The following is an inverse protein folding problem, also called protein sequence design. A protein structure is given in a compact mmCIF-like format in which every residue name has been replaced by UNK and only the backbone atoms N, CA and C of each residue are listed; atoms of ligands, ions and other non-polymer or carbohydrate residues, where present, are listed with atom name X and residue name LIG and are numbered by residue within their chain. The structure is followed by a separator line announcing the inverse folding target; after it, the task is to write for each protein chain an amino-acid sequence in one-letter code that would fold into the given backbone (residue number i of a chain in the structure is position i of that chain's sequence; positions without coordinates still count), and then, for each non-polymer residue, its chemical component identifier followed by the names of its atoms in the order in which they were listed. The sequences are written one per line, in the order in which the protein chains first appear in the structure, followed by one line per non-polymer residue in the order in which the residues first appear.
data_IF_432411610332
#
_entry.id   IF_432411610332
#
_cell.length_a   1.000
_cell.length_b   1.000
_cell.length_c   1.000
_cell.angle_alpha   90.00
_cell.angle_beta   90.00
_cell.angle_gamma   90.00
#
_symmetry.space_group_name_H-M   'P 1'
#
loop_
_entity.id
_entity.type
_entity.pdbx_description
1 polymer ?
#
# COMPACT_ATOMS: atom_id res chain seq x y z
N UNK A 1 3.31 -0.39 -2.27
CA UNK A 1 2.93 0.89 -2.61
C UNK A 1 3.26 1.50 -1.37
N UNK A 2 3.63 3.39 -1.53
CA UNK A 2 4.18 4.40 -0.41
C UNK A 2 2.64 5.09 -1.05
N UNK A 3 2.35 5.33 0.48
CA UNK A 3 1.25 6.31 0.51
C UNK A 3 1.54 7.63 1.51
N UNK A 4 0.98 8.59 0.84
CA UNK A 4 1.02 10.12 1.58
C UNK A 4 -0.18 10.45 1.93
N UNK A 5 -0.85 10.89 2.97
CA UNK A 5 -1.67 10.91 3.79
C UNK A 5 -1.98 12.14 4.30
N UNK A 6 -3.45 13.04 4.62
CA UNK A 6 -3.43 14.05 4.96
C UNK A 6 -3.50 14.22 6.58
N UNK A 7 -2.88 14.38 7.68
CA UNK A 7 -2.98 14.44 8.60
C UNK A 7 -2.93 13.09 9.28
N UNK A 8 -3.17 13.10 10.34
CA UNK A 8 -2.75 11.97 11.41
C UNK A 8 -4.22 11.07 11.56
N UNK A 9 -4.36 10.30 10.49
CA UNK A 9 -5.17 9.43 10.30
C UNK A 9 -5.31 8.12 9.74
N UNK A 10 -3.73 7.07 9.51
CA UNK A 10 -3.38 6.18 9.67
C UNK A 10 -4.15 4.92 10.04
N UNK A 11 -4.50 5.05 11.21
CA UNK A 11 -5.45 3.97 11.51
C UNK A 11 -6.93 4.08 10.94
N UNK A 12 -7.24 5.27 10.73
CA UNK A 12 -8.89 4.89 9.69
C UNK A 12 -8.45 4.85 8.14
N UNK A 13 -7.07 5.03 7.96
CA UNK A 13 -6.60 4.60 6.06
C UNK A 13 -6.58 3.20 6.52
N UNK A 14 -6.10 2.32 7.64
CA UNK A 14 -5.45 0.66 7.71
C UNK A 14 -6.82 0.22 8.00
N UNK A 15 -8.12 0.87 8.60
CA UNK A 15 -9.71 0.26 8.37
C UNK A 15 -10.49 0.02 7.04
N UNK A 16 -10.04 0.89 6.14
CA UNK A 16 -10.31 1.09 4.59
C UNK A 16 -9.15 -0.09 4.17
N UNK A 17 -7.76 -0.33 4.17
CA UNK A 17 -7.54 -1.04 3.36
C UNK A 17 -7.15 -2.09 3.61
N UNK A 18 -7.34 -2.74 5.24
CA UNK A 18 -7.95 -4.22 5.41
C UNK A 18 -9.03 -4.65 4.43
N UNK A 19 -9.93 -4.02 4.22
CA UNK A 19 -10.99 -4.83 3.36
C UNK A 19 -10.44 -4.60 2.32
N UNK A 20 -9.04 -4.40 1.50
CA UNK A 20 -8.42 -4.89 0.35
C UNK A 20 -7.95 -5.91 0.46
N UNK A 21 -8.43 -6.99 -0.26
CA UNK A 21 -7.63 -8.60 0.17
C UNK A 21 -6.35 -8.62 -0.60
N UNK A 22 -5.90 -8.04 -1.85
CA UNK A 22 -4.82 -8.07 -2.65
C UNK A 22 -3.77 -7.47 -1.22
N UNK A 23 -3.76 -6.30 -0.75
CA UNK A 23 -2.66 -5.52 -0.13
C UNK A 23 -2.74 -7.23 1.80
N UNK A 24 -1.47 -7.19 1.57
CA UNK A 24 -1.18 -8.47 2.65
C UNK A 24 -0.11 -7.75 3.39
N UNK A 25 -0.07 -6.58 4.00
CA UNK A 25 0.66 -6.03 4.68
C UNK A 25 0.90 -4.39 4.79
N UNK A 26 0.52 -3.82 5.96
CA UNK A 26 0.12 -2.67 5.93
C UNK A 26 1.12 -2.26 7.16
N UNK A 27 1.68 -0.85 6.98
CA UNK A 27 2.90 -0.24 7.74
C UNK A 27 2.83 0.97 7.74
N UNK A 28 2.80 2.09 8.79
CA UNK A 28 3.45 3.29 9.09
C UNK A 28 4.45 3.15 9.47
N UNK A 29 5.04 3.98 8.74
CA UNK A 29 6.34 4.88 8.65
C UNK A 29 6.33 6.25 9.53
N UNK A 30 7.74 6.15 10.32
CA UNK A 30 7.75 7.74 11.01
C UNK A 30 8.92 8.18 9.77
N UNK A 31 8.55 9.57 8.98
CA UNK A 31 9.50 10.28 8.28
C UNK A 31 7.97 11.60 7.06
N UNK A 32 8.65 11.43 5.77
CA UNK A 32 8.09 12.36 4.85
C UNK A 32 6.30 11.35 4.18
N UNK A 33 7.11 9.60 4.35
CA UNK A 33 6.16 9.00 4.05
C UNK A 33 5.02 8.52 5.14
N UNK A 34 3.66 8.18 5.24
CA UNK A 34 3.06 7.72 6.17
C UNK A 34 2.68 6.44 6.37
N UNK A 35 2.76 5.61 5.15
CA UNK A 35 2.59 3.99 5.07
C UNK A 35 3.14 3.87 4.08
N UNK A 36 3.75 2.58 4.01
CA UNK A 36 4.12 1.57 3.54
C UNK A 36 3.19 0.10 3.23
N UNK A 37 2.89 -0.25 2.25
CA UNK A 37 1.69 -1.62 1.57
C UNK A 37 2.61 -2.73 0.81
N UNK A 38 2.43 -3.77 1.25
CA UNK A 38 2.74 -4.85 0.43
C UNK A 38 1.55 -5.43 -0.29
N UNK A 39 1.57 -5.09 -1.74
CA UNK A 39 0.17 -5.83 -2.30
C UNK A 39 0.57 -6.89 -3.32
N UNK A 40 -0.18 -7.90 -3.80
CA UNK A 40 0.20 -8.99 -4.61
C UNK A 40 -1.36 -9.39 -5.02
N UNK A 41 -0.76 -9.12 -6.76
CA UNK A 41 -1.97 -9.12 -7.62
C UNK A 41 -1.81 -10.53 -8.52
N UNK A 42 -2.63 -10.81 -9.21
CA UNK A 42 -2.23 -11.69 -10.36
C UNK A 42 -2.31 -10.98 -11.80
N UNK A 43 -2.45 -9.93 -12.01
CA UNK A 43 -2.17 -9.07 -12.80
C UNK A 43 -1.62 -7.50 -13.50
N UNK A 44 -1.15 -6.83 -13.67
CA UNK A 44 -0.48 -5.34 -13.69
C UNK A 44 -2.02 -4.32 -13.93
N UNK A 45 -3.13 -5.20 -14.50
CA UNK A 45 -4.60 -4.68 -14.38
C UNK A 45 -4.99 -4.90 -12.82
N UNK A 46 -5.34 -5.90 -12.34
CA UNK A 46 -5.39 -6.54 -10.86
C UNK A 46 -4.94 -4.89 -10.20
N UNK A 47 -3.26 -4.60 -10.53
CA UNK A 47 -2.33 -3.79 -9.51
C UNK A 47 -3.06 -2.71 -10.02
N UNK A 48 -3.48 -1.83 -10.81
CA UNK A 48 -4.33 -0.73 -10.98
C UNK A 48 -5.22 -0.40 -10.47
N UNK A 49 -6.35 -1.58 -10.47
CA UNK A 49 -7.57 -1.30 -10.05
C UNK A 49 -7.68 -1.58 -8.57
N UNK A 50 -6.50 -1.83 -7.62
CA UNK A 50 -5.85 -1.72 -6.40
C UNK A 50 -5.30 -0.48 -5.95
N UNK A 51 -4.63 0.08 -6.67
CA UNK A 51 -4.43 1.14 -6.34
C UNK A 51 -5.04 2.45 -6.45
N UNK A 52 -6.66 2.21 -7.50
CA UNK A 52 -7.79 3.34 -7.87
C UNK A 52 -8.37 2.98 -6.64
N UNK A 53 -8.30 1.92 -5.87
CA UNK A 53 -9.41 1.76 -5.04
C UNK A 53 -8.42 2.71 -3.88
N UNK A 54 -7.39 2.41 -3.58
CA UNK A 54 -6.55 2.61 -2.49
C UNK A 54 -6.65 4.36 -2.67
N UNK A 55 -6.31 5.21 -3.55
CA UNK A 55 -6.34 6.65 -4.18
C UNK A 55 -8.21 7.24 -3.47
N UNK A 56 -8.83 6.57 -3.99
CA UNK A 56 -10.38 6.79 -3.82
C UNK A 56 -10.24 7.06 -2.07
N UNK A 57 -9.73 6.43 -1.06
CA UNK A 57 -9.93 6.49 0.20
C UNK A 57 -9.42 8.12 0.58
N UNK A 58 -10.55 8.11 1.44
CA UNK A 58 -10.55 9.49 2.15
C UNK A 58 -8.74 9.98 2.78
N UNK A 59 -8.31 11.17 2.73
CA UNK A 59 -7.28 11.40 3.19
C UNK A 59 -5.96 11.11 2.29
N UNK A 60 -5.90 9.73 1.59
CA UNK A 60 -5.00 9.76 0.43
C UNK A 60 -4.75 10.18 -0.22
N UNK A 61 -3.44 11.29 -0.06
CA UNK A 61 -3.08 12.22 -1.10
C UNK A 61 -2.40 11.89 -2.70
N UNK A 62 -1.55 10.91 -2.25
CA UNK A 62 -0.53 10.25 -3.37
C UNK A 62 -0.44 8.75 -2.82
N UNK A 63 -0.54 8.14 -4.14
CA UNK A 63 -0.26 6.74 -4.08
C UNK A 63 0.96 6.89 -5.09
N UNK A 64 2.30 5.88 -4.53
CA UNK A 64 3.83 5.36 -5.46
C UNK A 64 3.79 4.01 -5.46
N UNK A 65 3.55 3.38 -6.84
CA UNK A 65 3.67 1.95 -6.67
C UNK A 65 5.08 1.72 -7.31
N UNK A 66 5.45 0.51 -6.55
CA UNK A 66 6.88 0.44 -7.01
C UNK A 66 6.93 -1.27 -6.99
N UNK A 67 6.62 -1.73 -8.59
CA UNK A 67 6.67 -2.94 -8.97
C UNK A 67 8.08 -3.55 -8.35
N UNK A 68 7.82 -5.37 -7.53
CA UNK A 68 9.22 -6.04 -7.95
C UNK A 68 9.62 -6.66 -8.64
N UNK A 69 10.30 -6.33 -9.77
CA UNK A 69 10.48 -6.56 -10.56
C UNK A 69 11.70 -8.31 -10.61
N UNK A 70 12.34 -8.47 -9.11
CA UNK A 70 13.54 -9.18 -8.86
C UNK A 70 13.71 -9.41 -7.81
N UNK A 71 13.38 -10.40 -6.84
CA UNK A 71 13.84 -10.25 -5.28
C UNK A 71 15.22 -10.67 -5.24
N UNK A 72 16.12 -9.94 -4.89
CA UNK A 72 17.65 -10.24 -4.81
C UNK A 72 18.11 -10.93 -3.75
N UNK A 73 17.29 -11.13 -2.62
CA UNK A 73 17.40 -11.98 -1.39
C UNK A 73 16.56 -11.66 -0.29
N UNK A 74 15.86 -12.34 0.33
CA UNK A 74 14.84 -12.40 1.44
C UNK A 74 15.14 -13.26 2.27
N UNK A 75 15.46 -12.73 3.53
CA UNK A 75 15.65 -13.50 4.87
C UNK A 75 14.40 -13.96 5.97
N UNK A 76 13.03 -13.38 5.44
CA UNK A 76 11.94 -12.94 6.15
C UNK A 76 11.21 -14.61 5.78
N UNK A 77 11.25 -14.59 4.43
CA UNK A 77 10.81 -15.85 3.70
C UNK A 77 10.98 -17.13 4.11
N UNK A 78 10.46 -17.73 4.81
CA UNK A 78 11.00 -19.39 5.15
C UNK A 78 10.37 -20.11 4.21
#
# INVERSE_FOLDING_TARGET
MILYLTGPICEKVAKEIEKIPQVKLSQSIGGEIDMILTVETGSLEDLNDVRGRIEAIKGVVRVNTCVILKERFNRLRR
#
